data_IF_456670823648
#
_entry.id   IF_456670823648
#
_cell.length_a   1.000
_cell.length_b   1.000
_cell.length_c   1.000
_cell.angle_alpha   90.00
_cell.angle_beta   90.00
_cell.angle_gamma   90.00
#
_symmetry.space_group_name_H-M   'P 1'
#
loop_
_entity.id
_entity.type
_entity.pdbx_description
1 polymer ?
#
# COMPACT_ATOMS: atom_id res chain seq x y z
N UNK A 1 24.61 -9.85 -22.31
CA UNK A 1 23.67 -8.81 -21.24
C UNK A 1 22.84 -9.41 -20.00
N UNK A 2 23.04 -9.31 -19.42
CA UNK A 2 22.60 -9.70 -17.68
C UNK A 2 21.53 -8.27 -17.62
N UNK A 3 19.88 -8.84 -18.22
CA UNK A 3 18.61 -8.44 -18.11
C UNK A 3 18.83 -7.93 -16.26
N UNK A 4 18.75 -6.48 -16.00
CA UNK A 4 18.60 -5.91 -14.94
C UNK A 4 16.75 -6.49 -14.30
N UNK A 5 17.43 -7.13 -13.38
CA UNK A 5 16.31 -8.25 -12.39
C UNK A 5 15.81 -6.75 -11.94
N UNK A 6 14.42 -7.00 -12.66
CA UNK A 6 13.31 -6.27 -12.24
C UNK A 6 12.68 -6.05 -11.11
N UNK A 7 13.07 -4.99 -10.37
CA UNK A 7 11.98 -4.95 -8.77
C UNK A 7 11.09 -3.76 -8.94
N UNK A 8 10.01 -4.38 -8.56
CA UNK A 8 8.65 -3.18 -8.22
C UNK A 8 9.35 -1.90 -7.33
N UNK A 9 9.35 -1.09 -8.00
CA UNK A 9 9.35 0.50 -6.96
C UNK A 9 8.71 0.80 -5.55
N UNK A 10 7.43 0.64 -5.75
CA UNK A 10 6.17 0.52 -5.20
C UNK A 10 5.16 -0.89 -5.34
N UNK A 11 5.71 -1.72 -3.57
CA UNK A 11 4.34 -2.62 -3.73
C UNK A 11 2.72 -1.70 -2.71
N UNK A 12 1.77 -2.15 -3.28
CA UNK A 12 1.05 -2.17 -2.27
C UNK A 12 0.23 -3.34 -1.68
N UNK A 13 -0.09 -3.62 -0.84
CA UNK A 13 -0.98 -4.41 -0.23
C UNK A 13 -1.89 -4.71 0.68
N UNK A 14 -2.77 -5.40 0.07
CA UNK A 14 -4.64 -5.60 0.58
C UNK A 14 -4.41 -6.86 1.90
N UNK A 15 -4.31 -6.29 2.73
CA UNK A 15 -3.88 -7.05 4.02
C UNK A 15 -5.25 -7.56 4.05
N UNK A 16 -5.76 -9.04 3.59
CA UNK A 16 -6.94 -9.43 3.69
C UNK A 16 -6.56 -11.12 4.32
N UNK A 17 -7.58 -11.55 5.41
CA UNK A 17 -7.24 -12.90 6.02
C UNK A 17 -7.14 -12.94 7.47
N UNK A 18 -7.17 -11.51 8.41
CA UNK A 18 -7.15 -11.73 9.58
C UNK A 18 -7.97 -12.33 10.60
N UNK A 19 -9.58 -12.04 10.06
CA UNK A 19 -10.79 -12.57 10.54
C UNK A 19 -10.18 -14.29 10.54
N UNK A 20 -10.44 -14.33 9.17
CA UNK A 20 -10.26 -16.07 9.03
C UNK A 20 -9.01 -16.84 9.57
N UNK A 21 -7.76 -16.17 9.83
CA UNK A 21 -6.84 -16.62 10.55
C UNK A 21 -6.80 -16.50 12.02
N UNK A 22 -7.63 -16.17 12.53
CA UNK A 22 -8.26 -16.05 14.03
C UNK A 22 -8.76 -17.11 14.29
N UNK A 23 -9.99 -17.01 13.64
CA UNK A 23 -11.15 -18.39 13.45
C UNK A 23 -10.79 -20.02 13.45
N UNK A 24 -9.81 -19.50 12.77
CA UNK A 24 -9.09 -21.39 12.61
C UNK A 24 -8.24 -21.58 13.70
N UNK A 25 -8.13 -20.71 14.41
CA UNK A 25 -6.88 -20.81 15.86
C UNK A 25 -8.17 -20.38 16.98
N UNK A 26 -9.50 -20.52 16.66
CA UNK A 26 -10.46 -20.31 18.00
C UNK A 26 -9.86 -19.17 18.84
N UNK A 27 -9.69 -17.78 17.99
CA UNK A 27 -9.32 -16.89 18.79
C UNK A 27 -9.89 -15.59 18.24
N UNK A 28 -10.32 -14.41 19.16
CA UNK A 28 -10.88 -13.48 18.67
C UNK A 28 -10.51 -12.25 17.34
N UNK A 29 -11.15 -11.80 16.62
CA UNK A 29 -10.50 -11.21 15.59
C UNK A 29 -9.36 -10.52 15.68
N UNK A 30 -9.76 -9.65 16.98
CA UNK A 30 -8.17 -8.27 17.35
C UNK A 30 -7.37 -9.37 17.50
N UNK A 31 -6.88 -10.76 18.09
CA UNK A 31 -5.70 -11.35 18.15
C UNK A 31 -5.15 -11.60 16.25
N UNK A 32 -5.89 -11.78 15.64
CA UNK A 32 -5.62 -11.55 14.19
C UNK A 32 -5.34 -10.49 13.78
N UNK A 33 -5.84 -9.23 13.47
CA UNK A 33 -4.94 -8.27 13.76
C UNK A 33 -4.09 -7.46 14.50
N UNK A 34 -3.82 -8.40 15.31
CA UNK A 34 -2.32 -7.98 16.38
C UNK A 34 -1.12 -8.60 15.47
N UNK A 35 -1.60 -10.33 15.04
CA UNK A 35 -0.87 -11.12 14.05
C UNK A 35 -0.58 -10.12 13.37
N UNK A 36 -1.36 -9.87 12.57
CA UNK A 36 -1.15 -8.97 10.88
C UNK A 36 -0.52 -7.52 10.44
N UNK A 37 -0.45 -6.94 11.69
CA UNK A 37 0.63 -5.77 12.23
C UNK A 37 2.03 -6.16 12.76
N UNK A 38 2.19 -7.76 12.95
CA UNK A 38 3.61 -8.44 13.03
C UNK A 38 4.29 -8.62 11.62
N UNK A 39 3.23 -8.95 10.80
CA UNK A 39 3.02 -9.44 9.13
C UNK A 39 3.81 -8.05 8.76
N UNK A 40 2.91 -6.68 8.56
CA UNK A 40 3.51 -5.69 7.94
C UNK A 40 5.26 -4.97 8.27
N UNK A 41 5.54 -5.97 9.52
CA UNK A 41 7.50 -5.55 9.87
C UNK A 41 8.27 -6.16 9.33
N UNK A 42 7.77 -7.63 9.65
CA UNK A 42 8.44 -8.27 8.05
C UNK A 42 8.25 -8.55 6.81
N UNK A 43 7.37 -7.83 6.97
CA UNK A 43 7.25 -7.76 5.29
C UNK A 43 7.85 -6.39 4.78
N UNK A 44 7.87 -5.48 5.96
CA UNK A 44 8.57 -3.93 5.43
C UNK A 44 9.94 -4.10 4.75
N UNK A 45 10.21 -5.17 6.37
CA UNK A 45 12.18 -5.17 6.37
C UNK A 45 12.17 -6.06 4.95
N UNK A 46 11.81 -6.79 4.39
CA UNK A 46 11.80 -8.02 3.53
C UNK A 46 11.84 -7.14 1.81
N UNK A 47 10.68 -5.79 1.90
CA UNK A 47 10.86 -4.88 0.87
C UNK A 47 11.98 -4.17 1.10
N UNK A 48 12.97 -3.44 2.42
CA UNK A 48 14.29 -2.81 2.28
C UNK A 48 15.12 -3.70 2.08
N UNK A 49 15.13 -5.05 2.57
CA UNK A 49 16.30 -5.91 1.74
C UNK A 49 15.74 -6.26 0.17
N UNK A 50 15.07 -6.42 -0.45
CA UNK A 50 14.59 -6.30 -1.56
C UNK A 50 15.01 -4.99 -2.36
N UNK A 51 15.41 -4.32 -2.36
CA UNK A 51 15.23 -2.89 -2.80
C UNK A 51 14.21 -2.80 -3.08
N UNK A 52 12.99 -2.42 -2.76
CA UNK A 52 11.76 -1.90 -2.54
C UNK A 52 11.41 -0.44 -2.26
N UNK A 53 11.42 0.72 -2.68
CA UNK A 53 11.65 1.86 -2.14
C UNK A 53 10.44 2.40 -1.47
N UNK A 54 8.79 1.76 -1.87
CA UNK A 54 7.52 2.16 -1.35
C UNK A 54 6.86 0.94 -0.93
N UNK A 55 6.24 0.91 0.66
CA UNK A 55 5.14 -0.47 0.65
C UNK A 55 4.21 0.46 1.13
N UNK A 56 3.03 0.36 0.54
CA UNK A 56 1.64 0.54 0.69
C UNK A 56 0.59 -0.01 1.31
N UNK A 57 0.11 0.12 2.68
CA UNK A 57 -0.43 -1.21 3.75
C UNK A 57 -2.14 -0.21 3.76
N UNK A 58 -2.89 -1.48 3.45
CA UNK A 58 -4.49 -0.93 3.24
C UNK A 58 -5.06 -1.16 5.01
N UNK A 59 -4.42 -0.70 6.13
CA UNK A 59 -4.79 -0.80 7.03
C UNK A 59 -6.12 -0.28 7.33
N UNK A 60 -6.84 0.47 7.00
CA UNK A 60 -8.42 0.59 7.38
C UNK A 60 -9.12 1.41 6.07
N UNK A 61 -10.21 0.94 5.16
CA UNK A 61 -11.09 1.45 4.43
C UNK A 61 -11.92 2.86 4.76
N UNK A 62 -12.02 3.24 4.30
CA UNK A 62 -13.66 4.25 4.20
C UNK A 62 -14.44 3.27 4.57
N UNK A 63 -14.80 2.37 3.88
CA UNK A 63 -16.07 1.38 4.33
C UNK A 63 -16.17 0.86 5.47
N UNK A 64 -14.87 0.48 6.13
CA UNK A 64 -14.42 -0.03 7.82
C UNK A 64 -15.65 0.72 8.75
N UNK A 65 -15.83 1.83 8.66
CA UNK A 65 -16.23 2.73 9.59
C UNK A 65 -17.87 2.14 9.49
N UNK A 66 -18.46 1.55 8.56
CA UNK A 66 -19.80 0.44 8.89
C UNK A 66 -19.54 -1.02 9.78
N UNK A 67 -18.95 -1.42 10.38
CA UNK A 67 -17.87 -2.12 10.70
C UNK A 67 -18.28 -2.03 12.48
N UNK A 68 -18.62 -3.03 13.13
CA UNK A 68 -19.18 -2.95 14.65
C UNK A 68 -18.68 -1.70 15.44
N UNK A 69 -18.80 -0.73 15.92
CA UNK A 69 -18.13 0.09 16.63
C UNK A 69 -17.26 -0.18 17.34
N UNK A 70 -17.49 -1.48 18.18
CA UNK A 70 -16.23 -2.35 18.81
C UNK A 70 -15.72 -2.37 18.25
N UNK A 71 -15.34 -2.22 17.02
CA UNK A 71 -14.45 -3.47 16.16
C UNK A 71 -13.75 -2.33 15.47
N UNK A 72 -14.34 -1.43 15.21
CA UNK A 72 -13.63 -0.19 14.70
C UNK A 72 -12.81 0.59 16.00
N UNK A 73 -13.02 0.82 17.52
CA UNK A 73 -12.28 1.44 18.15
C UNK A 73 -11.66 0.55 18.76
N UNK A 74 -11.39 -0.91 18.60
CA UNK A 74 -10.62 -1.71 18.92
C UNK A 74 -9.35 -1.96 17.64
N UNK A 75 -9.85 -1.67 16.59
CA UNK A 75 -8.55 -1.20 15.03
C UNK A 75 -7.94 -0.04 15.35
N UNK A 76 -8.89 0.98 15.96
CA UNK A 76 -7.76 2.34 15.95
C UNK A 76 -7.30 2.32 17.09
N UNK A 77 -7.33 1.88 18.34
CA UNK A 77 -6.50 1.64 19.44
C UNK A 77 -5.17 1.05 19.14
N UNK A 78 -5.41 -0.67 18.70
CA UNK A 78 -4.26 -1.09 17.56
C UNK A 78 -3.25 -0.19 17.14
N UNK A 79 -4.14 0.63 15.84
CA UNK A 79 -3.35 1.29 15.39
C UNK A 79 -2.40 2.68 16.21
N UNK A 80 -3.21 3.09 17.06
CA UNK A 80 -1.99 3.93 18.02
C UNK A 80 -1.10 3.45 18.58
N UNK A 81 -1.52 1.93 19.70
CA UNK A 81 -0.30 1.85 20.07
C UNK A 81 1.33 0.88 19.32
N UNK A 82 0.49 0.42 17.91
CA UNK A 82 1.37 0.01 16.94
C UNK A 82 2.51 1.33 16.86
N UNK A 83 1.79 2.40 16.34
CA UNK A 83 2.44 3.26 15.86
C UNK A 83 3.54 3.91 17.29
N UNK A 84 2.80 3.75 18.41
CA UNK A 84 4.06 4.63 19.46
C UNK A 84 4.94 3.25 19.55
N UNK A 85 4.80 1.99 19.44
CA UNK A 85 5.58 0.71 20.19
C UNK A 85 6.97 0.69 18.86
N UNK A 86 6.33 0.74 18.04
CA UNK A 86 7.18 0.38 16.62
C UNK A 86 7.75 1.72 16.02
N UNK A 87 7.84 2.95 16.28
CA UNK A 87 8.06 4.03 16.00
C UNK A 87 9.97 4.21 15.98
N UNK A 88 10.31 3.82 17.14
CA UNK A 88 11.39 4.21 17.14
C UNK A 88 12.51 3.47 16.48
N UNK A 89 12.13 1.56 16.14
CA UNK A 89 12.49 0.99 15.67
C UNK A 89 12.92 1.23 14.23
N UNK A 90 11.76 1.40 13.65
CA UNK A 90 11.02 2.22 12.29
C UNK A 90 11.53 3.14 11.62
N UNK A 91 12.07 3.98 13.01
CA UNK A 91 13.00 5.47 12.54
C UNK A 91 14.66 5.22 12.51
N UNK A 92 14.83 4.02 13.21
CA UNK A 92 16.08 3.95 13.59
C UNK A 92 16.49 3.08 12.61
N UNK A 93 15.87 1.92 11.71
CA UNK A 93 16.04 1.85 10.62
C UNK A 93 16.40 2.67 9.20
N UNK A 94 15.86 4.08 9.80
CA UNK A 94 15.79 4.84 8.41
C UNK A 94 14.66 5.40 7.48
N UNK A 95 13.46 4.18 7.98
CA UNK A 95 12.52 4.04 7.45
C UNK A 95 11.76 5.59 7.54
N UNK A 96 10.75 5.93 5.99
CA UNK A 96 9.99 7.42 6.22
C UNK A 96 8.63 6.65 6.54
N UNK A 97 7.84 7.30 7.36
CA UNK A 97 6.40 6.81 7.64
C UNK A 97 5.79 7.99 6.83
N UNK A 98 4.65 7.34 5.75
CA UNK A 98 4.07 8.44 6.00
C UNK A 98 2.47 7.86 5.95
N UNK A 99 1.22 8.79 6.05
CA UNK A 99 -0.41 8.08 6.30
C UNK A 99 -0.83 9.05 5.02
N UNK A 100 -2.06 7.88 4.05
CA UNK A 100 -2.85 8.44 3.19
C UNK A 100 -4.19 7.90 3.89
N UNK A 101 -4.60 9.20 3.41
CA UNK A 101 -6.05 9.22 3.75
C UNK A 101 -6.67 10.10 4.56
N UNK A 102 -8.32 10.01 4.61
CA UNK A 102 -9.00 11.37 5.39
C UNK A 102 -8.73 11.16 6.92
N UNK A 103 -7.99 12.25 7.38
CA UNK A 103 -7.29 12.78 8.87
C UNK A 103 -8.59 13.16 9.85
N UNK A 104 -9.14 14.24 8.69
CA UNK A 104 -10.02 15.63 9.49
C UNK A 104 -11.32 14.22 10.41
N UNK A 105 -11.12 12.72 10.06
CA UNK A 105 -12.15 12.14 10.82
C UNK A 105 -11.98 11.35 11.89
N UNK A 106 -10.05 11.34 12.05
CA UNK A 106 -9.41 10.88 13.25
C UNK A 106 -9.10 11.65 14.02
N UNK A 107 -9.19 10.92 15.02
CA UNK A 107 -8.90 11.62 16.67
C UNK A 107 -7.94 12.75 16.68
N UNK A 108 -8.22 13.87 17.23
CA UNK A 108 -7.24 14.78 17.55
C UNK A 108 -5.70 13.80 17.86
N UNK A 109 -6.10 13.23 18.88
CA UNK A 109 -4.98 12.46 19.27
C UNK A 109 -4.37 12.04 18.39
N UNK A 110 -4.75 10.94 17.91
CA UNK A 110 -4.34 10.25 16.52
C UNK A 110 -3.62 11.09 15.39
N UNK A 111 -4.19 12.19 15.16
CA UNK A 111 -4.12 13.18 14.11
C UNK A 111 -1.88 13.45 14.68
N UNK A 112 -2.29 14.17 15.50
CA UNK A 112 -1.08 14.79 16.21
C UNK A 112 -0.01 13.34 16.08
N UNK A 113 -0.53 12.57 16.65
CA UNK A 113 0.60 11.40 16.39
C UNK A 113 1.25 10.93 14.82
N UNK A 114 0.23 11.25 14.22
CA UNK A 114 0.71 10.71 12.45
C UNK A 114 1.59 12.01 12.37
N UNK A 115 1.10 13.24 12.52
CA UNK A 115 2.24 14.44 12.11
C UNK A 115 3.12 13.95 13.05
N UNK A 116 3.58 13.51 14.16
CA UNK A 116 4.83 13.79 14.83
C UNK A 116 5.54 12.78 13.98
N UNK A 117 5.02 11.76 13.83
CA UNK A 117 5.84 10.30 12.77
C UNK A 117 6.65 11.23 11.85
N UNK A 118 5.17 11.11 10.84
CA UNK A 118 5.72 11.40 9.13
C UNK A 118 6.69 12.92 9.70
N UNK A 119 6.95 14.25 10.78
CA UNK A 119 7.66 14.72 10.83
C UNK A 119 9.34 14.21 10.81
N UNK A 120 9.39 13.50 11.79
CA UNK A 120 10.60 13.28 12.55
C UNK A 120 11.08 11.87 11.49
N UNK A 121 10.28 11.24 10.75
CA UNK A 121 10.92 10.08 9.39
C UNK A 121 10.95 11.07 8.34
N UNK A 122 10.57 12.09 7.86
CA UNK A 122 10.73 13.08 7.24
C UNK A 122 12.21 13.23 5.98
N UNK A 123 13.12 12.97 6.84
CA UNK A 123 14.31 12.68 6.50
C UNK A 123 15.24 11.46 6.27
N UNK A 124 14.21 10.34 6.39
CA UNK A 124 14.89 8.85 6.32
C UNK A 124 14.78 8.20 5.12
N UNK A 125 16.00 7.65 4.87
CA UNK A 125 16.52 7.41 3.41
C UNK A 125 16.49 5.93 2.88
N UNK A 126 16.15 5.17 4.23
CA UNK A 126 15.37 3.51 3.29
C UNK A 126 14.30 3.37 3.08
N UNK A 127 13.80 3.74 2.55
CA UNK A 127 12.17 3.50 1.89
C UNK A 127 11.19 4.11 2.66
N UNK A 128 10.24 4.00 1.97
CA UNK A 128 8.88 4.60 2.58
C UNK A 128 7.42 3.85 3.30
N UNK A 129 7.38 3.47 4.29
CA UNK A 129 6.11 2.92 5.07
C UNK A 129 4.72 3.83 4.37
N UNK A 130 4.02 4.00 3.58
CA UNK A 130 2.96 4.37 3.73
C UNK A 130 1.25 3.59 3.91
N UNK A 131 0.81 4.09 5.02
CA UNK A 131 -0.01 3.74 6.14
C UNK A 131 -1.58 4.12 5.64
N UNK A 132 -2.34 3.31 4.53
CA UNK A 132 -3.79 3.75 4.32
C UNK A 132 -4.48 3.58 5.26
N UNK A 133 -4.78 4.77 5.77
CA UNK A 133 -5.53 4.47 7.26
C UNK A 133 -6.55 5.76 6.66
N UNK A 134 -8.42 5.35 6.80
CA UNK A 134 -9.06 5.91 6.32
C UNK A 134 -9.38 6.29 4.68
N UNK A 135 -8.97 5.38 4.15
CA UNK A 135 -8.80 5.84 2.82
C UNK A 135 -9.33 4.92 1.82
N UNK A 136 -9.80 5.50 0.67
CA UNK A 136 -10.55 4.69 -0.74
C UNK A 136 -10.47 5.47 -1.34
N UNK A 137 -9.84 4.90 -2.24
CA UNK A 137 -9.29 5.82 -3.86
C UNK A 137 -10.37 6.57 -4.37
N UNK A 138 -12.00 6.07 -4.09
CA UNK A 138 -13.16 7.53 -4.89
C UNK A 138 -12.63 8.43 -3.96
N UNK A 139 -12.59 7.96 -2.42
CA UNK A 139 -12.47 9.33 -1.57
C UNK A 139 -11.45 10.36 -1.69
N UNK A 140 -9.88 9.67 -1.88
CA UNK A 140 -8.98 10.55 -2.69
C UNK A 140 -9.03 11.33 -4.01
N UNK A 141 -10.05 10.91 -5.17
CA UNK A 141 -10.36 11.55 -6.20
C UNK A 141 -11.08 12.87 -5.90
N UNK A 142 -12.16 12.18 -5.17
CA UNK A 142 -13.01 13.66 -4.45
C UNK A 142 -12.03 14.87 -3.83
N UNK A 143 -11.18 14.24 -3.04
CA UNK A 143 -10.75 15.56 -2.12
C UNK A 143 -9.70 15.82 -2.81
N UNK A 144 -8.84 15.42 -3.95
CA UNK A 144 -8.10 16.13 -4.46
C UNK A 144 -8.88 17.29 -5.69
N UNK A 145 -10.29 16.58 -6.20
CA UNK A 145 -10.95 17.34 -6.98
C UNK A 145 -11.19 18.63 -6.15
N UNK A 146 -11.78 18.47 -4.84
CA UNK A 146 -12.02 19.66 -4.03
C UNK A 146 -10.79 21.04 -3.63
N UNK A 147 -9.94 20.29 -3.50
CA UNK A 147 -8.35 20.76 -3.64
C UNK A 147 -7.78 21.85 -4.77
N UNK A 148 -8.21 20.97 -5.89
CA UNK A 148 -8.17 21.89 -6.83
C UNK A 148 -9.17 22.89 -7.07
N UNK A 149 -10.35 23.07 -6.56
CA UNK A 149 -11.36 23.99 -6.61
C UNK A 149 -10.82 25.25 -5.53
N UNK A 150 -10.82 24.93 -4.29
CA UNK A 150 -10.39 25.63 -2.90
C UNK A 150 -9.31 26.72 -3.73
N UNK A 151 -8.48 26.14 -4.86
CA UNK A 151 -7.02 26.35 -4.58
C UNK A 151 -7.55 27.68 -5.85
N UNK A 152 -8.58 27.60 -6.27
CA UNK A 152 -8.63 28.74 -7.15
C UNK A 152 -8.52 28.02 -8.87
N UNK A 153 -7.81 27.01 -8.87
CA UNK A 153 -7.49 25.92 -10.33
C UNK A 153 -8.56 26.45 -11.37
N UNK A 154 -8.50 27.02 -12.10
CA UNK A 154 -9.55 27.39 -13.25
C UNK A 154 -9.83 25.33 -14.21
N UNK A 155 -11.23 25.36 -14.35
CA UNK A 155 -11.82 23.93 -15.55
C UNK A 155 -10.71 23.30 -16.53
N UNK A 156 -10.33 24.77 -17.04
CA UNK A 156 -9.17 24.23 -18.52
C UNK A 156 -7.92 23.63 -17.56
N UNK A 157 -7.21 24.49 -16.39
CA UNK A 157 -6.05 24.01 -16.20
C UNK A 157 -5.92 22.38 -15.68
N UNK A 158 -7.38 22.02 -15.15
CA UNK A 158 -7.44 20.40 -14.65
C UNK A 158 -7.12 19.51 -15.73
N UNK A 159 -5.72 18.74 -15.40
CA UNK A 159 -5.09 17.53 -16.22
C UNK A 159 -4.80 16.87 -14.98
N UNK A 160 -4.04 15.58 -16.17
CA UNK A 160 -3.85 14.48 -14.94
C UNK A 160 -2.78 14.82 -14.11
N UNK A 161 -2.12 15.40 -14.41
CA UNK A 161 -1.11 16.17 -13.64
C UNK A 161 -1.04 17.04 -11.84
N UNK A 162 -2.19 18.16 -12.75
CA UNK A 162 -2.81 18.67 -11.61
C UNK A 162 -3.59 18.17 -10.57
N UNK A 163 -4.40 16.97 -11.22
CA UNK A 163 -4.98 15.98 -10.21
C UNK A 163 -4.25 15.63 -9.43
N UNK A 164 -2.82 14.31 -10.05
CA UNK A 164 -1.93 13.90 -9.21
C UNK A 164 -1.19 14.55 -8.48
N UNK A 165 -1.19 15.69 -8.54
CA UNK A 165 -0.32 16.63 -7.68
C UNK A 165 -1.41 16.91 -6.38
N UNK A 166 -2.57 16.42 -6.29
CA UNK A 166 -3.51 16.63 -4.73
C UNK A 166 -3.86 15.63 -4.75
N UNK A 167 -3.51 14.27 -4.97
CA UNK A 167 -3.91 13.00 -4.55
C UNK A 167 -2.55 12.83 -2.64
N UNK A 168 -3.53 12.11 -1.79
CA UNK A 168 -2.79 12.20 -0.56
C UNK A 168 -1.00 11.20 -0.94
N UNK A 169 -0.27 12.00 -0.62
CA UNK A 169 1.17 11.63 -0.81
C UNK A 169 1.39 12.04 -2.11
N UNK A 170 1.81 12.94 -2.93
CA UNK A 170 2.01 12.96 -4.39
C UNK A 170 3.08 12.97 -4.98
N UNK A 171 4.19 13.02 -4.00
CA UNK A 171 5.32 12.27 -4.11
C UNK A 171 5.41 11.19 -4.00
N UNK A 172 5.05 10.19 -3.69
CA UNK A 172 5.22 8.74 -4.05
C UNK A 172 5.11 8.19 -5.72
N UNK A 173 5.73 7.16 -6.26
CA UNK A 173 5.64 6.85 -6.82
C UNK A 173 4.13 5.95 -7.57
N UNK A 174 3.93 5.92 -8.65
CA UNK A 174 3.19 4.97 -8.78
C UNK A 174 2.76 3.77 -8.51
N UNK A 175 1.96 2.54 -8.31
CA UNK A 175 2.12 1.24 -7.50
C UNK A 175 2.51 0.65 -8.99
N UNK A 176 3.80 -0.19 -8.82
CA UNK A 176 4.24 -1.52 -10.06
C UNK A 176 3.45 -2.69 -9.78
N UNK A 177 2.96 -2.49 -8.19
CA UNK A 177 2.44 -4.31 -7.90
C UNK A 177 1.77 -3.83 -6.62
N UNK A 178 0.04 -4.82 -6.83
CA UNK A 178 -0.41 -4.93 -6.06
C UNK A 178 -0.43 -6.70 -5.60
N UNK A 179 -0.52 -6.76 -3.94
CA UNK A 179 -0.31 -8.23 -3.62
C UNK A 179 -2.05 -8.04 -2.82
N UNK A 180 -2.59 -9.17 -3.00
CA UNK A 180 -3.84 -9.15 -1.88
C UNK A 180 -3.66 -10.67 -1.43
N UNK A 181 -3.67 -10.56 -0.42
CA UNK A 181 -3.81 -12.00 0.52
C UNK A 181 -5.11 -12.47 0.49
N UNK A 182 -5.43 -14.24 0.69
CA UNK A 182 -6.82 -14.62 1.33
C UNK A 182 -7.07 -14.83 0.13
N UNK A 183 -6.90 -14.93 -1.20
CA UNK A 183 -7.75 -15.62 -2.16
C UNK A 183 -8.71 -14.82 -3.20
N UNK A 184 -8.61 -13.50 -2.47
CA UNK A 184 -9.69 -12.48 -3.15
C UNK A 184 -9.21 -11.76 -4.12
N UNK A 185 -9.75 -11.25 -5.35
CA UNK A 185 -9.24 -11.07 -6.41
C UNK A 185 -10.15 -9.82 -7.01
N UNK A 186 -10.31 -8.93 -6.16
CA UNK A 186 -10.81 -6.85 -5.93
C UNK A 186 -9.86 -6.23 -5.18
N UNK A 187 -9.72 -5.09 -6.75
CA UNK A 187 -8.84 -4.00 -5.66
C UNK A 187 -9.70 -3.30 -4.81
N UNK A 188 -10.84 -3.28 -4.23
CA UNK A 188 -11.40 -2.90 -2.98
C UNK A 188 -10.90 -1.43 -2.33
N UNK A 189 -11.50 -0.41 -3.86
CA UNK A 189 -11.29 0.64 -3.66
C UNK A 189 -9.21 1.19 -3.05
N UNK A 190 -8.54 0.21 -3.50
CA UNK A 190 -7.15 0.76 -3.35
C UNK A 190 -6.93 1.34 -4.34
N UNK A 191 -5.93 2.57 -3.85
CA UNK A 191 -5.48 3.21 -4.75
C UNK A 191 -5.43 3.62 -5.78
N UNK A 192 -6.68 3.65 -6.62
CA UNK A 192 -7.02 3.28 -8.01
C UNK A 192 -6.61 4.32 -8.90
N UNK A 193 -5.91 5.28 -8.69
CA UNK A 193 -5.25 6.17 -9.31
C UNK A 193 -3.72 5.64 -9.57
N UNK A 194 -3.42 5.55 -8.88
CA UNK A 194 -1.46 5.36 -8.80
C UNK A 194 -1.78 3.64 -8.68
N UNK A 195 -2.75 2.72 -8.87
CA UNK A 195 -2.44 1.27 -9.52
C UNK A 195 -3.16 1.02 -10.89
N UNK A 196 -3.37 1.95 -11.51
CA UNK A 196 -4.26 1.81 -13.18
C UNK A 196 -3.28 0.99 -13.86
N UNK A 197 -2.22 0.81 -13.42
CA UNK A 197 -0.88 0.14 -14.13
C UNK A 197 0.07 -1.24 -13.90
N UNK A 198 -0.36 -1.06 -12.20
CA UNK A 198 -0.18 -2.17 -11.57
C UNK A 198 -0.60 -3.43 -11.86
N UNK A 199 0.83 -4.36 -11.98
CA UNK A 199 0.16 -5.68 -11.62
C UNK A 199 -0.38 -6.26 -10.59
N UNK A 200 -1.27 -7.26 -10.76
CA UNK A 200 -1.96 -7.88 -9.60
C UNK A 200 -1.43 -9.04 -9.40
N UNK A 201 -1.01 -9.70 -7.98
CA UNK A 201 -0.36 -10.60 -7.58
C UNK A 201 -1.53 -11.79 -6.24
N UNK A 202 -1.95 -12.52 -6.38
CA UNK A 202 -3.12 -12.81 -5.71
C UNK A 202 -2.53 -14.09 -5.12
N UNK A 203 -2.44 -14.55 -3.49
CA UNK A 203 -2.34 -15.65 -3.06
C UNK A 203 -3.64 -15.48 -2.08
N UNK A 204 -3.87 -17.48 -1.81
CA UNK A 204 -4.71 -17.79 -0.90
C UNK A 204 -3.60 -17.47 0.80
N UNK A 205 -2.54 -17.65 0.58
CA UNK A 205 -1.89 -17.12 2.23
C UNK A 205 -2.64 -16.39 2.93
N UNK A 206 -3.00 -16.58 4.17
CA UNK A 206 -3.73 -15.80 4.79
C UNK A 206 -3.10 -14.49 5.32
N UNK A 207 -2.97 -12.94 5.44
CA UNK A 207 -2.15 -12.05 6.17
C UNK A 207 -1.35 -12.20 7.12
N UNK A 208 -1.53 -12.56 8.58
CA UNK A 208 -0.72 -12.96 9.42
C UNK A 208 0.07 -13.98 9.36
N UNK A 209 0.06 -14.80 8.24
CA UNK A 209 0.98 -16.07 7.99
C UNK A 209 1.57 -15.49 6.76
N UNK A 210 1.60 -14.02 6.18
CA UNK A 210 2.29 -13.75 4.77
C UNK A 210 3.83 -13.43 5.35
N UNK A 211 4.70 -13.47 4.68
CA UNK A 211 6.19 -13.33 4.92
C UNK A 211 7.10 -13.04 3.90
N UNK A 212 8.21 -12.98 4.13
CA UNK A 212 9.56 -12.50 3.07
C UNK A 212 9.30 -13.77 1.79
N UNK A 213 9.19 -14.98 2.09
CA UNK A 213 9.33 -15.90 0.88
C UNK A 213 7.90 -15.72 -0.02
N UNK A 214 6.69 -15.15 0.80
CA UNK A 214 5.14 -15.05 -0.33
C UNK A 214 5.83 -13.67 -1.39
N UNK A 215 6.36 -12.51 0.03
CA UNK A 215 6.68 -11.11 -0.67
C UNK A 215 7.81 -11.93 -2.15
N UNK A 216 8.87 -12.59 -2.51
CA UNK A 216 9.64 -12.91 -3.37
C UNK A 216 9.48 -13.93 -4.06
N UNK A 217 8.14 -14.78 -4.18
CA UNK A 217 7.33 -15.31 -5.30
C UNK A 217 6.42 -14.17 -6.19
N UNK A 218 5.66 -13.13 -4.94
CA UNK A 218 4.96 -12.45 -5.75
C UNK A 218 5.92 -11.47 -6.62
N UNK A 219 7.44 -11.42 -5.89
CA UNK A 219 8.05 -10.62 -6.81
C UNK A 219 8.90 -11.25 -8.08
N UNK A 220 8.62 -12.44 -8.33
CA UNK A 220 9.16 -13.24 -8.92
C UNK A 220 8.26 -13.58 -9.83
N UNK A 221 6.89 -13.63 -9.84
CA UNK A 221 5.42 -13.25 -10.29
C UNK A 221 6.02 -12.30 -11.59
N UNK A 222 6.15 -10.93 -10.68
CA UNK A 222 6.04 -9.55 -11.31
C UNK A 222 7.13 -9.26 -12.39
N UNK A 223 8.82 -10.16 -12.26
CA UNK A 223 9.50 -9.97 -13.11
C UNK A 223 8.89 -10.81 -14.53
N UNK A 224 8.44 -12.28 -14.03
CA UNK A 224 8.04 -13.15 -15.66
C UNK A 224 7.33 -12.45 -16.58
N UNK A 225 6.57 -10.76 -15.83
CA UNK A 225 5.81 -10.52 -16.54
C UNK A 225 6.11 -8.95 -17.67
N UNK A 226 5.40 -8.96 -18.74
CA UNK A 226 5.94 -8.18 -19.91
C UNK A 226 4.56 -7.15 -19.51
N UNK A 227 5.33 -5.95 -19.54
CA UNK A 227 4.66 -4.76 -19.28
C UNK A 227 4.40 -4.04 -20.41
N UNK A 228 3.53 -3.90 -21.16
CA UNK A 228 3.46 -3.36 -22.13
C UNK A 228 2.46 -1.91 -22.82
N UNK A 229 2.31 -1.47 -21.27
CA UNK A 229 1.54 0.31 -21.33
C UNK A 229 0.71 0.38 -22.54
N UNK A 230 0.54 -0.39 -23.34
CA UNK A 230 -0.45 -0.49 -24.55
C UNK A 230 -0.13 -0.39 -25.88
N UNK A 231 1.04 -0.75 -25.75
CA UNK A 231 1.96 -1.15 -26.78
C UNK A 231 1.88 -2.74 -27.31
N UNK A 232 2.31 -2.32 -29.03
CA UNK A 232 2.27 -3.82 -29.39
C UNK A 232 3.42 -4.71 -29.07
N UNK A 233 3.44 -5.74 -28.98
CA UNK A 233 5.10 -6.57 -29.26
C UNK A 233 5.43 -6.41 -30.47
N UNK A 234 7.20 -6.32 -30.62
CA UNK A 234 7.49 -6.31 -31.63
C UNK A 234 7.14 -7.34 -32.68
N UNK A 235 7.51 -7.41 -33.48
CA UNK A 235 7.05 -9.15 -34.12
C UNK A 235 8.65 -9.70 -34.29
N UNK A 236 7.98 -11.30 -33.65
CA UNK A 236 9.23 -12.13 -33.63
C UNK A 236 10.40 -11.99 -34.75
N UNK A 237 11.49 -11.33 -34.93
CA UNK A 237 11.98 -11.42 -36.20
C UNK A 237 11.81 -13.18 -36.97
N UNK A 238 11.50 -13.42 -38.04
CA UNK A 238 11.04 -14.85 -38.59
C UNK A 238 12.75 -15.48 -38.42
N UNK A 239 12.82 -16.44 -37.61
CA UNK A 239 13.80 -17.80 -37.51
C UNK A 239 14.12 -17.83 -39.47
N UNK A 240 15.43 -17.39 -39.48
CA UNK A 240 15.81 -17.86 -40.86
C UNK A 240 16.31 -19.19 -40.76
N UNK A 241 15.61 -19.75 -40.92
CA UNK A 241 16.07 -21.13 -41.55
C UNK A 241 16.74 -21.77 -42.30
N UNK A 242 18.47 -21.42 -41.49
CA UNK A 242 19.62 -21.96 -42.87
C UNK A 242 19.08 -23.45 -43.55
N UNK A 243 19.03 -23.44 -44.78
CA UNK A 243 19.23 -23.95 -45.91
C UNK A 243 20.16 -24.85 -45.88
#
# INVERSE_FOLDING_TARGET
MHASVRVPRHVGIIMDGNGRWAKGRNRPHSFGHRAGVRAIKRVMYGCEDLGIEVLSVYAFSTENWTRPRTEVRALMRLFHETLEREFDEIHSRGIRIVVSGRRGELSPRMRERIDDAERKTAQNPNGTLNVCLNYGGRAELVDAVRSLIESGVSAAEIDEKALAARLYQPQLPDVDLIIRTAGESRMSNFMLWRATYAEIFITDTLWPDFDVPDLERAISDYQGRVRRFGGRPEPAEPLELSS
#
